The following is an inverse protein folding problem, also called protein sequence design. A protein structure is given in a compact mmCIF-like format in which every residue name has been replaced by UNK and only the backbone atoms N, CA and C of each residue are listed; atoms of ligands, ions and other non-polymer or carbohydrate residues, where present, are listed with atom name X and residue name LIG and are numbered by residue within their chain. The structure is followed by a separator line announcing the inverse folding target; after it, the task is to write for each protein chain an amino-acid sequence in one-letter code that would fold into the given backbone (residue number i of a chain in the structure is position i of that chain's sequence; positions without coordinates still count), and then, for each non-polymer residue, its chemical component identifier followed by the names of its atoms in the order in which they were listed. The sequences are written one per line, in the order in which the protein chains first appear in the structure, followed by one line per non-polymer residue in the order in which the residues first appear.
data_IF_357847406531
#
_entry.id   IF_357847406531
#
_cell.length_a   1.000
_cell.length_b   1.000
_cell.length_c   1.000
_cell.angle_alpha   90.00
_cell.angle_beta   90.00
_cell.angle_gamma   90.00
#
_symmetry.space_group_name_H-M   'P 1'
#
loop_
_entity.id
_entity.type
_entity.pdbx_description
1 polymer ?
#
# COMPACT_ATOMS: atom_id res chain seq x y z
N UNK A 1 2.62 45.56 27.71
CA UNK A 1 2.02 43.66 28.57
C UNK A 1 2.34 42.37 27.94
N UNK A 2 3.28 41.83 27.68
CA UNK A 2 3.36 40.96 26.69
C UNK A 2 2.38 39.89 27.03
N UNK A 3 1.87 39.25 26.54
CA UNK A 3 0.54 38.47 26.51
C UNK A 3 1.38 37.16 26.41
N UNK A 4 1.25 36.43 27.33
CA UNK A 4 1.73 34.89 26.72
C UNK A 4 0.81 34.77 25.70
N UNK A 5 1.26 34.00 24.78
CA UNK A 5 0.55 33.12 23.99
C UNK A 5 0.20 31.76 24.60
N UNK A 6 -0.78 31.27 24.86
CA UNK A 6 -1.32 30.05 25.65
C UNK A 6 -0.69 29.08 24.89
N UNK A 7 0.13 27.92 25.37
CA UNK A 7 1.09 26.89 24.76
C UNK A 7 0.04 25.79 25.01
N UNK A 8 -0.16 24.79 24.04
CA UNK A 8 -0.74 24.13 23.99
C UNK A 8 -1.91 24.15 23.07
N UNK A 9 -2.85 23.30 22.68
CA UNK A 9 -4.03 23.60 21.69
C UNK A 9 -4.70 24.60 21.68
N UNK A 10 -5.30 24.97 20.48
CA UNK A 10 -6.06 25.94 19.96
C UNK A 10 -6.65 25.93 18.98
N UNK A 11 -8.20 26.52 18.51
CA UNK A 11 -9.02 25.87 17.47
C UNK A 11 -8.52 28.43 16.84
N UNK A 12 -8.48 27.82 15.44
CA UNK A 12 -8.26 28.71 14.71
C UNK A 12 -9.06 28.75 13.58
N UNK A 13 -9.73 29.31 13.36
CA UNK A 13 -10.42 29.44 11.52
C UNK A 13 -10.73 28.17 11.46
N UNK A 14 -11.54 27.79 12.69
CA UNK A 14 -12.22 26.50 12.09
C UNK A 14 -10.94 25.42 11.52
N UNK A 15 -9.83 24.90 12.16
CA UNK A 15 -8.65 24.56 12.05
C UNK A 15 -8.01 24.25 13.85
N UNK A 16 -7.68 23.11 13.60
CA UNK A 16 -6.60 22.80 15.39
C UNK A 16 -5.45 23.70 14.95
N UNK A 17 -4.52 24.31 15.53
CA UNK A 17 -3.51 24.69 15.99
C UNK A 17 -2.84 24.02 17.17
N UNK A 18 -1.50 24.14 17.04
CA UNK A 18 -0.26 23.83 18.70
C UNK A 18 0.51 24.52 18.79
N UNK A 19 0.39 25.49 19.72
CA UNK A 19 1.40 26.62 20.45
C UNK A 19 2.42 26.16 21.58
N UNK A 20 3.61 26.17 20.97
CA UNK A 20 5.15 25.38 21.64
C UNK A 20 4.99 26.49 22.92
N UNK A 21 5.85 26.28 23.43
CA UNK A 21 6.60 27.01 24.85
C UNK A 21 7.01 28.43 24.26
N UNK A 22 7.63 28.45 23.14
CA UNK A 22 8.04 29.57 22.80
C UNK A 22 7.33 31.35 22.05
N UNK A 23 6.04 30.37 22.39
CA UNK A 23 4.21 30.96 21.54
C UNK A 23 4.45 31.19 20.16
N UNK A 24 5.32 29.80 19.36
CA UNK A 24 5.10 29.99 17.99
C UNK A 24 4.21 28.83 17.34
N UNK A 25 3.40 28.78 16.22
CA UNK A 25 2.94 27.16 16.13
C UNK A 25 4.29 25.64 15.78
N UNK A 26 3.12 25.43 16.23
CA UNK A 26 4.08 23.57 15.86
C UNK A 26 3.65 23.67 14.37
N UNK A 27 4.94 22.64 13.79
CA UNK A 27 4.66 22.72 12.56
C UNK A 27 5.56 21.66 12.08
N UNK A 28 5.05 20.65 10.94
CA UNK A 28 5.97 19.65 10.54
C UNK A 28 6.67 18.61 11.73
N UNK A 29 5.35 18.35 12.64
CA UNK A 29 5.74 17.55 13.70
C UNK A 29 4.46 17.04 14.33
N UNK A 30 4.45 15.95 15.22
CA UNK A 30 3.60 15.39 15.74
C UNK A 30 3.21 15.70 17.30
N UNK A 31 1.89 16.06 17.73
CA UNK A 31 1.72 16.52 18.79
C UNK A 31 0.45 15.22 19.58
N UNK A 32 0.78 14.99 20.37
CA UNK A 32 -0.20 13.84 21.48
C UNK A 32 -0.83 14.72 22.55
N UNK A 33 -2.41 14.35 22.44
CA UNK A 33 -3.25 14.78 22.89
C UNK A 33 -4.07 13.92 23.75
N UNK A 34 -4.32 13.33 24.60
CA UNK A 34 -4.75 11.93 25.39
C UNK A 34 -3.74 10.80 25.20
N UNK A 35 -4.38 9.51 24.15
CA UNK A 35 -4.07 8.29 24.22
C UNK A 35 -3.61 8.46 22.56
N UNK A 36 -3.64 9.94 21.76
CA UNK A 36 -3.85 9.90 20.40
C UNK A 36 -2.69 10.93 19.98
N UNK A 37 -2.06 11.05 18.17
CA UNK A 37 -1.45 11.68 18.08
C UNK A 37 -1.71 12.47 16.50
N UNK A 38 -1.46 13.17 16.65
CA UNK A 38 -1.89 14.46 15.81
C UNK A 38 -0.69 14.82 15.05
N UNK A 39 -0.84 15.56 13.87
CA UNK A 39 -0.05 15.78 12.50
C UNK A 39 -0.12 17.47 12.39
N UNK A 40 0.75 18.49 12.76
CA UNK A 40 0.67 19.68 12.39
C UNK A 40 1.50 19.66 11.15
N UNK A 41 1.17 20.30 10.08
CA UNK A 41 1.51 20.49 8.69
C UNK A 41 2.71 21.76 8.36
N UNK A 42 3.20 21.66 7.22
CA UNK A 42 3.98 23.02 7.25
C UNK A 42 3.23 24.59 7.63
N UNK A 43 1.53 24.18 7.32
CA UNK A 43 1.28 26.27 7.81
C UNK A 43 0.62 26.08 9.53
N UNK A 44 1.33 24.86 10.40
CA UNK A 44 0.93 24.45 11.51
C UNK A 44 -0.55 24.00 11.64
N UNK A 45 -1.57 23.85 10.95
CA UNK A 45 -2.73 22.89 10.63
C UNK A 45 -2.68 21.63 11.35
N UNK A 46 -3.80 21.35 11.85
CA UNK A 46 -4.23 20.24 12.12
C UNK A 46 -4.16 19.22 11.19
N UNK A 47 -3.85 18.10 10.55
CA UNK A 47 -3.79 17.25 9.14
C UNK A 47 -4.92 16.63 9.45
N UNK A 48 -6.24 16.73 8.56
CA UNK A 48 -6.94 15.51 8.96
C UNK A 48 -7.19 14.74 7.43
N UNK A 49 -7.79 13.53 7.22
CA UNK A 49 -7.75 12.37 6.20
C UNK A 49 -6.95 12.18 5.13
N UNK A 50 -5.76 12.13 5.80
CA UNK A 50 -4.25 12.29 4.49
C UNK A 50 -3.93 11.13 5.35
N UNK A 51 -2.72 10.76 4.22
CA UNK A 51 -1.39 10.18 3.97
C UNK A 51 -0.57 11.12 4.90
N UNK A 52 0.70 11.11 5.58
CA UNK A 52 1.70 12.05 6.32
C UNK A 52 3.04 11.31 5.63
N UNK A 53 4.02 11.65 5.25
CA UNK A 53 4.93 11.74 5.21
C UNK A 53 6.13 11.89 5.94
N UNK A 54 6.75 11.52 6.83
CA UNK A 54 7.42 12.10 8.07
C UNK A 54 8.75 11.36 8.08
N UNK A 55 9.70 11.98 7.02
CA UNK A 55 11.43 10.84 7.34
C UNK A 55 10.87 10.21 5.80
N UNK A 56 11.67 9.21 6.63
CA UNK A 56 11.27 7.59 5.48
C UNK A 56 10.03 6.83 5.95
N UNK A 57 8.92 7.12 6.84
CA UNK A 57 8.17 6.61 7.10
C UNK A 57 6.83 7.45 6.48
N UNK A 58 5.96 6.99 6.11
CA UNK A 58 4.54 6.75 6.23
C UNK A 58 3.04 6.41 7.40
N UNK A 59 2.44 7.52 7.37
CA UNK A 59 1.09 7.12 8.59
C UNK A 59 -0.04 7.85 8.19
N UNK A 60 -0.98 7.48 8.45
CA UNK A 60 -2.50 8.09 8.34
C UNK A 60 -2.68 8.59 9.14
N UNK A 61 -3.58 9.83 9.26
CA UNK A 61 -4.59 10.63 10.27
C UNK A 61 -5.65 10.95 9.90
N UNK A 62 -6.97 10.21 10.18
CA UNK A 62 -8.43 9.78 9.95
C UNK A 62 -9.01 11.44 9.83
N UNK A 63 -9.95 11.41 9.71
CA UNK A 63 -11.39 12.89 9.52
C UNK A 63 -11.39 12.97 10.87
N UNK A 64 -10.69 12.92 11.94
CA UNK A 64 -10.51 13.42 13.26
C UNK A 64 -9.10 14.26 13.40
N UNK A 65 -8.24 13.73 12.85
CA UNK A 65 -6.61 13.76 12.96
C UNK A 65 -6.42 13.30 13.46
N UNK A 66 -7.04 11.85 13.81
CA UNK A 66 -5.81 10.77 14.76
C UNK A 66 -5.03 9.94 13.82
N UNK A 67 -4.25 10.01 14.46
CA UNK A 67 -2.83 8.56 13.74
C UNK A 67 -3.54 7.13 13.78
N UNK A 68 -3.61 6.42 12.80
CA UNK A 68 -3.89 5.26 12.93
C UNK A 68 -3.05 4.43 13.29
N UNK A 69 -3.83 3.44 13.99
CA UNK A 69 -2.54 2.68 14.57
C UNK A 69 -3.40 0.92 14.35
N UNK A 70 -2.60 -0.10 14.03
CA UNK A 70 -2.53 -1.52 13.87
C UNK A 70 -3.90 -1.32 13.28
N UNK A 71 -4.02 -1.17 12.39
CA UNK A 71 -5.33 -1.39 10.93
C UNK A 71 -4.73 -0.86 9.90
N UNK A 72 -6.16 -1.54 9.06
CA UNK A 72 -5.57 -1.42 7.28
C UNK A 72 -6.47 0.12 7.14
N UNK A 73 -5.67 0.41 6.03
CA UNK A 73 -6.74 1.97 5.85
C UNK A 73 -7.15 1.81 4.05
N UNK A 74 -7.85 2.25 3.39
CA UNK A 74 -7.82 2.29 1.94
C UNK A 74 -8.07 3.84 1.82
N UNK A 75 -6.73 4.59 0.84
CA UNK A 75 -6.82 5.63 0.45
C UNK A 75 -6.83 5.61 -0.78
N UNK A 76 -8.07 6.22 -1.36
CA UNK A 76 -8.07 6.77 -3.15
C UNK A 76 -7.05 7.39 -3.50
N UNK A 77 -7.20 6.41 -4.97
CA UNK A 77 -5.86 6.66 -6.14
C UNK A 77 -6.36 7.62 -6.41
N UNK A 78 -5.35 8.57 -6.85
CA UNK A 78 -5.37 10.03 -7.78
C UNK A 78 -5.45 9.35 -9.13
N UNK A 79 -4.86 8.62 -9.75
CA UNK A 79 -4.39 8.27 -10.95
C UNK A 79 -5.93 7.06 -11.30
N UNK A 80 -6.81 6.70 -10.30
CA UNK A 80 -7.80 5.62 -10.53
C UNK A 80 -8.46 6.47 -11.81
N UNK A 81 -8.97 4.69 -12.69
CA UNK A 81 -9.49 5.02 -14.18
C UNK A 81 -8.44 5.40 -15.16
N UNK A 82 -7.37 5.30 -15.23
CA UNK A 82 -6.37 4.51 -16.01
C UNK A 82 -6.06 3.40 -15.84
N UNK A 83 -5.64 2.55 -16.60
CA UNK A 83 -5.06 1.58 -16.98
C UNK A 83 -4.54 0.77 -15.88
N UNK A 84 -5.13 -0.30 -15.39
CA UNK A 84 -4.04 -1.22 -13.99
C UNK A 84 -4.26 -0.44 -12.99
N UNK A 85 -4.73 0.88 -13.02
CA UNK A 85 -4.77 1.39 -11.85
C UNK A 85 -6.30 1.19 -10.43
N UNK A 86 -5.68 1.05 -10.01
CA UNK A 86 -7.07 0.66 -9.02
C UNK A 86 -8.04 1.81 -8.49
N UNK A 87 -8.99 1.92 -7.95
CA UNK A 87 -9.83 2.95 -7.14
C UNK A 87 -9.03 3.09 -5.79
N UNK A 88 -8.39 2.77 -5.19
CA UNK A 88 -7.85 2.94 -4.22
C UNK A 88 -6.71 1.61 -3.90
N UNK A 89 -5.80 2.47 -2.85
CA UNK A 89 -4.23 1.35 -2.12
C UNK A 89 -4.81 1.03 -0.92
N UNK A 90 -4.40 -0.16 -0.60
CA UNK A 90 -4.33 -0.44 1.23
C UNK A 90 -3.13 -0.44 1.98
N UNK A 91 -3.21 0.49 2.70
CA UNK A 91 -1.88 0.65 3.69
C UNK A 91 -2.22 -0.20 4.61
N UNK A 92 -1.55 -1.04 5.38
CA UNK A 92 -1.59 -1.41 6.95
C UNK A 92 -0.64 -0.36 7.73
N UNK A 93 -0.98 0.21 8.89
CA UNK A 93 -0.11 0.63 10.12
C UNK A 93 -0.20 0.40 11.15
N UNK A 94 1.13 -0.02 11.70
CA UNK A 94 1.87 -0.76 12.44
C UNK A 94 0.97 0.00 14.20
N UNK A 95 1.34 -0.67 15.12
CA UNK A 95 1.34 -0.14 16.61
C UNK A 95 1.60 1.17 16.91
N UNK A 96 2.96 1.50 15.83
CA UNK A 96 3.58 2.76 16.11
C UNK A 96 3.20 3.70 15.23
N UNK A 97 1.90 3.39 14.45
CA UNK A 97 1.44 4.17 13.37
C UNK A 97 2.23 3.83 11.77
N UNK A 98 3.06 3.74 11.81
CA UNK A 98 4.30 3.59 10.55
C UNK A 98 3.60 2.22 9.88
N UNK A 99 3.32 2.79 8.36
CA UNK A 99 2.55 1.77 7.21
C UNK A 99 3.97 0.50 7.29
N UNK A 100 3.25 -0.61 7.07
CA UNK A 100 4.06 -1.80 6.32
C UNK A 100 4.46 -1.04 5.22
N UNK A 101 5.82 -0.63 4.99
CA UNK A 101 6.70 -0.77 3.37
C UNK A 101 7.56 -2.20 3.11
N UNK A 102 8.19 -2.02 1.80
CA UNK A 102 9.30 -3.17 1.28
C UNK A 102 10.25 -3.52 2.25
N UNK A 103 10.45 -1.77 2.77
CA UNK A 103 12.00 -1.40 2.95
C UNK A 103 12.74 -1.14 2.09
N UNK A 104 13.91 -1.56 2.46
CA UNK A 104 15.44 -1.33 1.66
C UNK A 104 16.08 -2.38 0.45
N UNK A 105 15.12 -3.06 0.60
CA UNK A 105 15.46 -4.55 -0.44
C UNK A 105 14.26 -4.18 -1.74
N UNK A 106 14.84 -4.14 -2.68
CA UNK A 106 14.89 -4.19 -4.43
C UNK A 106 13.49 -5.12 -4.36
N UNK A 107 13.88 -6.19 -3.86
CA UNK A 107 12.61 -7.44 -3.84
C UNK A 107 11.95 -7.89 -2.80
N UNK A 108 11.04 -8.40 -3.22
CA UNK A 108 9.66 -8.76 -2.23
C UNK A 108 10.31 -8.71 -1.06
N UNK A 109 9.48 -8.61 0.01
CA UNK A 109 10.01 -8.13 1.51
C UNK A 109 8.24 -9.02 2.30
N UNK A 110 7.91 -10.24 2.60
CA UNK A 110 7.23 -10.46 3.27
C UNK A 110 6.67 -10.02 4.16
N UNK A 111 5.28 -9.56 4.73
CA UNK A 111 5.32 -9.17 6.40
C UNK A 111 4.21 -10.10 6.15
N UNK A 112 3.64 -10.49 7.85
CA UNK A 112 2.88 -11.30 8.76
C UNK A 112 2.15 -10.29 9.20
N UNK A 113 0.66 -9.80 8.37
CA UNK A 113 -0.69 -9.73 9.00
C UNK A 113 -1.81 -10.01 9.90
N UNK A 114 -2.25 -10.57 10.88
CA UNK A 114 -2.98 -11.40 11.15
C UNK A 114 -2.96 -12.66 11.09
N UNK A 115 -1.94 -13.63 10.40
CA UNK A 115 -1.67 -14.71 9.95
C UNK A 115 -1.23 -14.92 9.09
N UNK A 116 -1.98 -13.63 8.14
CA UNK A 116 -1.73 -13.99 6.72
C UNK A 116 -0.42 -12.87 6.10
N UNK A 117 -0.03 -13.40 4.61
CA UNK A 117 1.47 -12.92 4.23
C UNK A 117 1.02 -11.75 3.37
N UNK A 118 1.46 -10.80 3.39
CA UNK A 118 1.12 -9.72 2.24
C UNK A 118 2.95 -9.08 1.81
N UNK A 119 2.77 -8.17 0.92
CA UNK A 119 3.81 -7.67 0.68
C UNK A 119 3.18 -5.90 0.07
N UNK A 120 4.42 -5.22 0.20
CA UNK A 120 3.73 -3.76 -0.28
C UNK A 120 4.93 -3.34 -0.80
N UNK A 121 4.69 -2.13 -1.56
CA UNK A 121 5.98 -1.42 -2.23
C UNK A 121 6.70 -0.26 -1.49
N UNK A 122 7.54 0.36 -2.11
CA UNK A 122 8.51 1.28 -0.69
C UNK A 122 7.58 2.44 -0.15
N UNK A 123 6.57 2.71 -1.02
CA UNK A 123 5.54 4.07 -0.19
C UNK A 123 4.01 3.43 0.67
N UNK A 124 4.28 2.28 0.84
CA UNK A 124 2.81 1.39 1.61
C UNK A 124 2.03 0.93 1.26
N UNK A 125 1.97 1.06 0.11
CA UNK A 125 0.66 0.47 -0.75
C UNK A 125 1.04 -0.84 -0.99
N UNK A 126 -0.13 -1.58 -0.34
CA UNK A 126 -0.20 -3.38 -0.49
C UNK A 126 -0.14 -3.77 -2.26
N UNK A 127 0.48 -4.50 -2.11
CA UNK A 127 0.61 -5.16 -3.89
C UNK A 127 -0.24 -6.12 -4.23
N UNK A 128 -0.91 -6.47 -5.04
CA UNK A 128 -2.08 -7.37 -5.29
C UNK A 128 -1.82 -7.91 -6.84
N UNK A 129 -2.35 -8.73 -7.30
CA UNK A 129 -2.71 -9.43 -8.73
C UNK A 129 -1.07 -9.91 -8.84
N UNK A 130 -0.43 -10.36 -10.06
CA UNK A 130 0.96 -10.88 -10.12
C UNK A 130 1.66 -9.81 -9.94
N UNK A 131 3.03 -10.05 -8.89
CA UNK A 131 4.19 -9.41 -8.94
C UNK A 131 5.27 -10.11 -9.15
N UNK A 132 6.25 -9.14 -9.52
CA UNK A 132 7.71 -9.53 -10.08
C UNK A 132 8.67 -10.02 -8.48
N UNK A 133 9.21 -10.78 -8.40
CA UNK A 133 9.68 -10.84 -6.67
C UNK A 133 11.19 -9.74 -6.87
N UNK A 134 11.76 -9.64 -8.39
CA UNK A 134 13.12 -9.06 -8.36
C UNK A 134 13.19 -7.74 -8.28
N UNK A 135 11.70 -7.06 -8.77
CA UNK A 135 11.76 -5.37 -8.39
C UNK A 135 10.61 -5.12 -7.14
N UNK A 136 9.82 -5.82 -7.09
CA UNK A 136 8.76 -6.08 -5.69
C UNK A 136 7.54 -5.29 -6.21
N UNK A 137 7.43 -4.80 -7.75
CA UNK A 137 6.56 -4.51 -8.73
C UNK A 137 4.99 -5.45 -8.32
N UNK A 138 4.24 -4.47 -9.38
CA UNK A 138 2.65 -5.29 -9.75
C UNK A 138 3.48 -5.29 -11.34
N UNK A 139 3.16 -6.64 -11.43
CA UNK A 139 2.67 -6.53 -13.12
C UNK A 139 1.87 -6.42 -14.19
N UNK A 140 2.30 -5.37 -15.30
CA UNK A 140 1.28 -5.03 -15.72
C UNK A 140 0.28 -6.23 -16.50
N UNK A 141 -1.19 -6.77 -16.15
CA UNK A 141 -1.95 -7.79 -16.33
C UNK A 141 -3.21 -7.05 -17.30
N UNK A 142 -3.27 -5.75 -17.86
CA UNK A 142 -4.04 -5.39 -18.85
C UNK A 142 -4.58 -6.01 -19.72
N UNK A 143 -3.43 -7.14 -20.43
CA UNK A 143 -4.14 -7.89 -21.11
C UNK A 143 -3.95 -9.54 -20.99
N UNK A 144 -4.28 -9.84 -19.50
CA UNK A 144 -3.95 -10.81 -18.82
C UNK A 144 -3.07 -12.05 -18.99
N UNK A 145 -2.06 -11.56 -19.65
CA UNK A 145 -0.28 -12.22 -19.73
C UNK A 145 0.58 -11.84 -18.56
N UNK A 146 0.07 -11.37 -17.11
CA UNK A 146 0.82 -11.12 -16.53
C UNK A 146 1.39 -12.48 -15.03
N UNK A 147 0.54 -13.28 -15.82
CA UNK A 147 1.02 -14.92 -15.38
C UNK A 147 2.53 -15.16 -16.07
N UNK A 148 3.08 -14.61 -17.03
CA UNK A 148 4.17 -14.86 -17.54
C UNK A 148 5.65 -14.58 -16.75
N UNK A 149 5.47 -13.39 -16.57
CA UNK A 149 6.63 -12.59 -15.41
C UNK A 149 6.07 -12.47 -14.09
N UNK A 150 4.89 -12.62 -13.65
CA UNK A 150 4.64 -12.48 -12.06
C UNK A 150 5.27 -14.01 -11.63
N UNK A 151 5.82 -13.76 -10.41
CA UNK A 151 6.39 -15.15 -9.25
C UNK A 151 5.34 -15.15 -8.55
N UNK A 152 4.65 -14.10 -7.86
CA UNK A 152 3.61 -14.33 -6.82
C UNK A 152 2.25 -13.72 -7.46
N UNK A 153 1.06 -14.23 -6.65
CA UNK A 153 -0.35 -13.59 -7.01
C UNK A 153 -0.66 -13.80 -5.38
N UNK A 154 -0.87 -12.05 -5.25
CA UNK A 154 -1.59 -11.61 -4.18
C UNK A 154 -3.07 -11.45 -3.90
N UNK A 155 -3.37 -12.27 -4.85
CA UNK A 155 -5.45 -11.99 -4.57
C UNK A 155 -5.37 -10.85 -5.51
N UNK A 156 -6.89 -10.46 -5.13
CA UNK A 156 -7.19 -9.29 -5.80
C UNK A 156 -7.19 -7.58 -5.16
N UNK A 157 -7.35 -6.78 -5.75
CA UNK A 157 -7.18 -5.48 -5.37
C UNK A 157 -7.52 -5.25 -3.72
N UNK A 158 -8.60 -6.03 -2.92
CA UNK A 158 -9.16 -5.84 -1.96
C UNK A 158 -8.61 -7.07 -1.26
N UNK A 159 -7.93 -7.91 -1.42
CA UNK A 159 -7.29 -8.65 -0.80
C UNK A 159 -5.40 -8.77 -0.18
N UNK A 160 -4.99 -8.96 -1.22
CA UNK A 160 -3.71 -8.96 -1.02
C UNK A 160 -3.22 -10.15 -0.86
N UNK A 161 -3.68 -10.92 0.17
CA UNK A 161 -2.99 -12.27 0.88
C UNK A 161 -2.10 -12.98 -0.01
N UNK A 162 -1.18 -13.55 0.00
CA UNK A 162 -0.15 -14.54 -0.46
C UNK A 162 -0.82 -15.52 -0.86
N UNK A 163 -1.01 -15.52 -2.38
CA UNK A 163 -1.52 -17.15 -2.33
C UNK A 163 -0.69 -18.44 -2.66
N UNK A 164 -0.88 -19.75 -1.92
CA UNK A 164 -0.55 -21.02 -1.60
C UNK A 164 -1.07 -21.87 -2.24
N UNK A 165 -0.65 -22.97 -2.99
CA UNK A 165 -1.34 -24.33 -3.40
C UNK A 165 -1.62 -23.96 -4.82
N UNK A 166 -2.85 -24.65 -5.16
CA UNK A 166 -3.57 -24.40 -6.11
C UNK A 166 -4.65 -23.28 -6.74
N UNK A 167 -4.58 -22.50 -7.55
CA UNK A 167 -5.22 -21.48 -8.13
C UNK A 167 -5.55 -20.95 -9.33
N UNK A 168 -6.88 -21.11 -9.68
CA UNK A 168 -7.78 -20.96 -10.96
C UNK A 168 -7.71 -19.59 -11.65
N UNK A 169 -7.20 -19.02 -12.66
CA UNK A 169 -7.14 -17.70 -12.78
C UNK A 169 -7.61 -17.44 -14.33
N UNK A 170 -8.03 -16.69 -15.04
CA UNK A 170 -8.68 -16.34 -15.91
C UNK A 170 -7.25 -15.66 -16.55
N UNK A 171 -6.93 -16.13 -17.79
CA UNK A 171 -5.51 -15.88 -18.63
C UNK A 171 -5.71 -15.48 -20.07
N UNK A 172 -4.96 -14.26 -20.51
CA UNK A 172 -4.66 -14.34 -22.01
C UNK A 172 -3.40 -14.62 -22.33
N UNK A 173 -3.29 -15.58 -23.64
CA UNK A 173 -2.05 -15.41 -23.98
C UNK A 173 -1.80 -15.39 -25.82
N UNK A 174 -1.48 -14.22 -25.38
CA UNK A 174 -1.17 -13.72 -27.64
C UNK A 174 -0.20 -14.14 -28.36
N UNK A 175 0.87 -15.32 -27.50
CA UNK A 175 1.97 -15.74 -28.47
C UNK A 175 2.33 -17.08 -28.28
N UNK A 176 1.54 -17.77 -29.58
CA UNK A 176 1.52 -19.22 -29.69
C UNK A 176 2.83 -19.87 -29.51
N UNK A 177 3.80 -19.00 -29.95
CA UNK A 177 4.92 -19.73 -29.75
C UNK A 177 6.29 -18.57 -28.98
N UNK A 178 5.56 -18.20 -28.10
CA UNK A 178 6.17 -17.64 -26.84
C UNK A 178 7.49 -18.86 -25.97
N UNK A 179 8.37 -18.01 -26.65
CA UNK A 179 10.02 -19.43 -25.86
C UNK A 179 10.36 -19.72 -24.58
N UNK A 180 9.01 -18.60 -23.94
CA UNK A 180 9.05 -18.62 -22.18
C UNK A 180 8.63 -19.90 -21.76
N UNK A 181 7.55 -19.62 -22.52
CA UNK A 181 6.70 -21.32 -22.44
C UNK A 181 6.22 -22.21 -23.45
N UNK A 182 8.01 -22.38 -24.13
CA UNK A 182 7.88 -23.58 -25.14
C UNK A 182 7.26 -24.91 -24.50
N UNK A 183 7.70 -25.30 -23.15
CA UNK A 183 6.91 -26.55 -23.05
C UNK A 183 5.54 -26.47 -22.30
N UNK A 184 4.99 -25.49 -22.04
CA UNK A 184 3.58 -24.91 -21.78
C UNK A 184 2.55 -24.61 -22.93
N UNK A 185 2.94 -24.15 -23.86
CA UNK A 185 2.60 -24.00 -25.02
C UNK A 185 1.54 -24.46 -25.95
N UNK A 186 1.39 -25.83 -25.57
CA UNK A 186 -0.10 -26.63 -26.01
C UNK A 186 -0.85 -26.42 -25.28
N UNK A 187 -1.03 -25.99 -23.96
CA UNK A 187 -2.40 -26.11 -23.12
C UNK A 187 -2.78 -24.35 -23.12
N UNK A 188 -1.97 -24.17 -23.84
CA UNK A 188 -2.56 -22.14 -24.10
C UNK A 188 -2.69 -21.91 -25.73
N UNK A 189 -4.02 -21.44 -25.51
CA UNK A 189 -4.35 -21.03 -27.55
C UNK A 189 -4.00 -19.90 -26.89
N UNK A 190 -3.89 -19.50 -28.49
CA UNK A 190 -3.36 -17.80 -29.33
C UNK A 190 -4.54 -17.71 -29.20
N UNK A 191 -4.30 -15.89 -28.46
CA UNK A 191 -5.23 -14.91 -28.50
C UNK A 191 -6.32 -15.21 -28.22
N UNK A 192 -6.51 -15.98 -27.30
CA UNK A 192 -7.90 -16.70 -26.73
C UNK A 192 -7.94 -16.70 -24.83
N UNK A 193 -9.17 -15.97 -24.39
CA UNK A 193 -9.05 -15.97 -22.76
C UNK A 193 -9.64 -17.32 -22.92
N UNK A 194 -8.55 -17.75 -21.14
CA UNK A 194 -8.73 -18.94 -21.16
C UNK A 194 -8.60 -19.20 -19.77
N UNK A 195 -9.24 -20.08 -19.22
CA UNK A 195 -8.64 -20.39 -17.47
C UNK A 195 -7.72 -21.18 -17.38
N UNK A 196 -6.96 -21.21 -16.47
CA UNK A 196 -5.67 -21.75 -16.22
C UNK A 196 -5.37 -21.88 -14.75
N UNK A 197 -5.13 -23.31 -14.71
CA UNK A 197 -4.50 -23.55 -13.28
C UNK A 197 -2.92 -23.06 -12.81
N UNK A 198 -2.72 -22.78 -11.78
CA UNK A 198 -1.60 -22.24 -11.49
C UNK A 198 -1.21 -22.89 -9.99
N UNK A 199 0.63 -23.36 -10.10
CA UNK A 199 0.58 -23.82 -8.25
C UNK A 199 1.45 -23.09 -7.74
N UNK A 200 1.99 -22.72 -6.46
CA UNK A 200 2.21 -21.71 -5.84
C UNK A 200 2.93 -22.63 -4.39
N UNK A 201 4.16 -22.41 -4.83
CA UNK A 201 4.99 -22.97 -3.40
C UNK A 201 4.38 -22.38 -1.85
N UNK A 202 4.98 -23.12 -0.83
CA UNK A 202 4.54 -22.71 0.53
C UNK A 202 5.01 -21.25 0.72
N UNK A 203 6.30 -21.13 0.02
CA UNK A 203 6.82 -19.37 0.09
C UNK A 203 6.53 -18.41 -1.29
N UNK A 204 5.05 -18.58 -1.55
CA UNK A 204 4.48 -18.30 -2.24
C UNK A 204 4.88 -17.81 -4.07
N UNK A 205 5.88 -18.71 -3.98
CA UNK A 205 6.93 -18.51 -5.38
C UNK A 205 5.89 -19.57 -6.39
N UNK A 206 5.30 -19.09 -7.75
CA UNK A 206 4.53 -19.98 -8.82
C UNK A 206 5.90 -20.96 -9.48
N UNK A 207 5.54 -22.13 -9.56
CA UNK A 207 6.11 -23.01 -10.32
C UNK A 207 5.89 -22.92 -11.76
#
# INVERSE_FOLDING_TARGET
MTSFAATGWAEEDGTWVYYNRDGERATDQWKKSGNNWYWLDSDGEMAIDQLIEDGDNYYYVDINGVMAANQWVAIDNEDAGQDDEPDHYWYYFQANGKALTQGDNDKVSLKTVNGKKYAFDDEGRMLFGWVDEDSAERVDDTDGDGFKEGTYYFGGEDDGAMTVGWLQLDVTYDEATNDDYKYTAPVFNDDEDQTRWFYFKSNGKKI
#
